data_IF_924444237440
#
_entry.id   IF_924444237440
#
_cell.length_a   1.000
_cell.length_b   1.000
_cell.length_c   1.000
_cell.angle_alpha   90.00
_cell.angle_beta   90.00
_cell.angle_gamma   90.00
#
_symmetry.space_group_name_H-M   'P 1'
#
loop_
_entity.id
_entity.type
_entity.pdbx_description
1 polymer ?
#
# COMPACT_ATOMS: atom_id res chain seq x y z
N UNK A 1 13.98 17.59 -98.16
CA UNK A 1 13.01 17.90 -97.16
C UNK A 1 12.31 17.30 -96.70
N UNK A 2 11.37 16.06 -96.82
CA UNK A 2 10.57 15.30 -96.62
C UNK A 2 11.03 14.40 -94.92
N UNK A 3 12.58 13.90 -95.32
CA UNK A 3 13.05 13.40 -94.14
C UNK A 3 13.57 13.86 -92.71
N UNK A 4 13.61 15.82 -92.77
CA UNK A 4 13.91 16.08 -91.92
C UNK A 4 12.46 16.67 -91.15
N UNK A 5 11.35 16.50 -91.53
CA UNK A 5 9.56 16.66 -91.30
C UNK A 5 9.54 15.44 -90.25
N UNK A 6 9.63 14.41 -90.92
CA UNK A 6 9.32 13.19 -90.29
C UNK A 6 9.93 13.52 -88.88
N UNK A 7 11.09 13.54 -89.18
CA UNK A 7 11.89 13.33 -87.76
C UNK A 7 11.64 14.26 -86.97
N UNK A 8 11.18 15.75 -87.22
CA UNK A 8 10.37 16.47 -86.23
C UNK A 8 8.97 16.42 -85.99
N UNK A 9 8.46 15.38 -86.62
CA UNK A 9 7.07 14.86 -86.10
C UNK A 9 7.49 13.93 -85.11
N UNK A 10 8.19 12.65 -85.20
CA UNK A 10 8.51 11.46 -84.54
C UNK A 10 9.04 12.38 -83.27
N UNK A 11 9.79 13.35 -83.08
CA UNK A 11 10.12 13.59 -81.48
C UNK A 11 9.54 14.67 -81.03
N UNK A 12 7.77 14.95 -81.68
CA UNK A 12 6.87 15.68 -81.27
C UNK A 12 6.36 14.90 -80.38
N UNK A 13 5.86 13.63 -81.33
CA UNK A 13 4.83 12.45 -80.69
C UNK A 13 5.94 11.75 -79.43
N UNK A 14 7.06 11.66 -79.93
CA UNK A 14 7.58 10.99 -78.60
C UNK A 14 7.32 11.97 -77.48
N UNK A 15 7.82 13.02 -77.14
CA UNK A 15 7.52 13.99 -76.47
C UNK A 15 6.26 13.81 -75.45
N UNK A 16 5.29 14.11 -76.66
CA UNK A 16 3.94 14.07 -76.09
C UNK A 16 3.77 12.48 -75.60
N UNK A 17 4.02 11.20 -76.22
CA UNK A 17 3.83 10.31 -74.60
C UNK A 17 4.07 10.48 -73.27
N UNK A 18 5.57 10.58 -73.97
CA UNK A 18 6.50 10.92 -72.48
C UNK A 18 5.99 11.36 -71.18
N UNK A 19 5.19 12.82 -71.90
CA UNK A 19 4.79 14.02 -71.25
C UNK A 19 3.66 13.11 -70.35
N UNK A 20 2.64 12.55 -71.19
CA UNK A 20 0.97 11.24 -71.08
C UNK A 20 1.95 10.44 -69.73
N UNK A 21 2.87 9.51 -70.25
CA UNK A 21 3.22 9.19 -69.11
C UNK A 21 3.94 9.42 -67.91
N UNK A 22 4.55 11.01 -67.67
CA UNK A 22 5.25 10.66 -66.66
C UNK A 22 4.01 12.08 -65.90
N UNK A 23 2.82 12.05 -66.51
CA UNK A 23 1.99 12.61 -66.23
C UNK A 23 0.83 12.24 -65.31
N UNK A 24 0.48 10.72 -66.05
CA UNK A 24 -0.29 9.88 -65.55
C UNK A 24 0.66 9.31 -63.93
N UNK A 25 1.88 8.59 -63.89
CA UNK A 25 2.70 8.17 -63.06
C UNK A 25 2.83 8.75 -62.01
N UNK A 26 3.18 10.15 -62.20
CA UNK A 26 2.96 11.55 -61.03
C UNK A 26 1.65 11.52 -60.32
N UNK A 27 0.78 11.72 -61.26
CA UNK A 27 -0.67 11.06 -60.59
C UNK A 27 -0.81 9.87 -59.97
N UNK A 28 -0.44 8.94 -60.36
CA UNK A 28 -0.14 7.35 -59.40
C UNK A 28 0.31 7.57 -58.16
N UNK A 29 1.39 8.31 -58.25
CA UNK A 29 2.62 8.45 -57.33
C UNK A 29 1.81 9.24 -56.11
N UNK A 30 0.98 10.03 -56.64
CA UNK A 30 0.37 11.07 -55.37
C UNK A 30 -0.44 10.55 -55.03
N UNK A 31 -1.29 9.74 -55.73
CA UNK A 31 -2.55 8.98 -54.72
C UNK A 31 -1.75 7.92 -53.89
N UNK A 32 -1.01 7.44 -53.70
CA UNK A 32 -0.16 6.60 -53.60
C UNK A 32 0.52 6.96 -52.09
N UNK A 33 1.25 8.20 -52.15
CA UNK A 33 1.26 8.67 -51.19
C UNK A 33 0.01 9.40 -50.20
N UNK A 34 -0.84 9.72 -50.61
CA UNK A 34 -2.21 9.98 -49.89
C UNK A 34 -2.89 8.99 -49.11
N UNK A 35 -2.67 8.07 -49.54
CA UNK A 35 -2.87 6.91 -49.28
C UNK A 35 -1.97 6.11 -47.78
N UNK A 36 -1.24 6.30 -48.48
CA UNK A 36 0.27 6.13 -47.18
C UNK A 36 0.03 6.90 -45.81
N UNK A 37 0.04 8.27 -46.45
CA UNK A 37 -0.14 9.08 -44.92
C UNK A 37 -1.44 9.59 -44.52
N UNK A 38 -2.76 8.94 -44.93
CA UNK A 38 -3.72 8.78 -43.93
C UNK A 38 -4.03 7.14 -43.08
N UNK A 39 -3.40 6.39 -43.95
CA UNK A 39 -3.09 5.08 -43.25
C UNK A 39 -2.10 5.51 -42.06
N UNK A 40 -1.07 6.32 -42.25
CA UNK A 40 -0.45 6.27 -40.73
C UNK A 40 -1.10 7.24 -40.00
N UNK A 41 -1.69 8.37 -40.37
CA UNK A 41 -2.55 9.20 -39.61
C UNK A 41 -3.65 8.49 -38.82
N UNK A 42 -4.22 7.28 -39.81
CA UNK A 42 -5.25 6.52 -38.72
C UNK A 42 -4.35 5.28 -37.88
N UNK A 43 -3.45 4.92 -37.87
CA UNK A 43 -2.51 4.51 -37.05
C UNK A 43 -1.98 5.07 -36.16
N UNK A 44 -1.68 6.32 -35.82
CA UNK A 44 -0.96 7.12 -35.20
C UNK A 44 -2.83 7.25 -33.85
N UNK A 45 -3.74 7.69 -34.62
CA UNK A 45 -4.69 8.06 -34.20
C UNK A 45 -5.08 6.92 -33.18
N UNK A 46 -5.02 6.05 -33.79
CA UNK A 46 -5.46 4.26 -32.61
C UNK A 46 -4.28 3.98 -31.80
N UNK A 47 -3.03 4.30 -31.53
CA UNK A 47 -1.74 4.30 -31.04
C UNK A 47 -2.27 5.60 -29.83
N UNK A 48 -2.16 6.59 -30.42
CA UNK A 48 -2.73 7.58 -29.06
C UNK A 48 -4.23 7.39 -28.46
N UNK A 49 -5.58 6.44 -29.29
CA UNK A 49 -6.24 6.42 -28.29
C UNK A 49 -6.44 5.52 -27.41
N UNK A 50 -5.67 3.99 -28.25
CA UNK A 50 -4.99 2.73 -26.84
C UNK A 50 -4.23 3.09 -26.04
N UNK A 51 -3.34 4.34 -26.10
CA UNK A 51 -2.65 4.79 -25.05
C UNK A 51 -2.72 5.56 -23.92
N UNK A 52 -4.18 6.53 -24.38
CA UNK A 52 -4.69 7.38 -23.61
C UNK A 52 -5.43 6.11 -22.63
N UNK A 53 -6.55 5.49 -23.23
CA UNK A 53 -7.27 4.31 -22.63
C UNK A 53 -6.51 3.76 -22.10
N UNK A 54 -5.16 3.20 -22.22
CA UNK A 54 -4.63 2.18 -20.97
C UNK A 54 -3.92 3.26 -19.86
N UNK A 55 -3.87 4.76 -19.96
CA UNK A 55 -3.04 5.65 -19.42
C UNK A 55 -3.97 5.90 -17.77
N UNK A 56 -5.00 6.04 -18.64
CA UNK A 56 -6.54 5.96 -17.75
C UNK A 56 -6.66 5.10 -17.03
N UNK A 57 -6.65 3.77 -17.32
CA UNK A 57 -7.44 2.82 -16.89
C UNK A 57 -5.71 2.56 -15.90
N UNK A 58 -4.66 2.44 -16.16
CA UNK A 58 -3.10 2.40 -15.02
C UNK A 58 -3.68 3.05 -13.82
N UNK A 59 -3.88 4.76 -14.44
CA UNK A 59 -4.20 5.48 -13.20
C UNK A 59 -5.25 5.42 -12.17
N UNK A 60 -6.62 4.91 -12.88
CA UNK A 60 -7.62 4.71 -12.13
C UNK A 60 -7.21 3.10 -11.10
N UNK A 61 -6.18 2.33 -11.34
CA UNK A 61 -6.00 0.92 -10.83
C UNK A 61 -4.66 1.68 -9.80
N UNK A 62 -3.99 2.42 -10.32
CA UNK A 62 -2.91 3.26 -8.89
C UNK A 62 -3.65 3.97 -7.88
N UNK A 63 -5.12 5.00 -8.22
CA UNK A 63 -5.38 5.53 -7.82
C UNK A 63 -6.47 4.51 -6.34
N UNK A 64 -6.56 3.52 -7.07
CA UNK A 64 -7.76 2.27 -6.12
C UNK A 64 -6.82 1.61 -4.89
N UNK A 65 -5.28 1.42 -5.69
CA UNK A 65 -4.57 0.89 -4.63
C UNK A 65 -3.76 1.62 -3.60
N UNK A 66 -3.71 2.98 -3.94
CA UNK A 66 -3.17 3.74 -3.32
C UNK A 66 -4.72 4.47 -2.01
N UNK A 67 -5.76 4.57 -2.50
CA UNK A 67 -7.08 4.61 -1.18
C UNK A 67 -7.03 3.24 -0.65
N UNK A 68 -6.98 2.30 -1.11
CA UNK A 68 -6.81 0.61 -0.19
C UNK A 68 -5.79 0.53 0.93
N UNK A 69 -4.33 0.94 0.09
CA UNK A 69 -2.98 0.61 1.22
C UNK A 69 -3.53 2.02 2.55
N UNK A 70 -3.71 3.61 1.84
CA UNK A 70 -4.17 4.60 2.55
C UNK A 70 -4.97 4.42 3.53
N UNK A 71 -6.34 3.65 3.36
CA UNK A 71 -7.85 2.86 4.42
C UNK A 71 -6.72 1.38 5.53
N UNK A 72 -6.11 0.50 4.60
CA UNK A 72 -5.44 -0.36 5.76
C UNK A 72 -4.34 0.14 6.44
N UNK A 73 -3.58 1.42 6.03
CA UNK A 73 -2.41 2.00 7.14
C UNK A 73 -3.53 2.67 8.05
N UNK A 74 -4.31 3.80 7.94
CA UNK A 74 -5.38 4.43 9.20
C UNK A 74 -5.67 3.03 9.89
N UNK A 75 -6.84 1.85 9.28
CA UNK A 75 -6.85 1.21 10.53
C UNK A 75 -6.50 0.45 11.59
N UNK A 76 -4.66 0.34 11.24
CA UNK A 76 -3.37 -0.22 11.61
C UNK A 76 -3.23 0.70 12.24
N UNK A 77 -3.13 2.29 12.26
CA UNK A 77 -2.75 3.30 12.77
C UNK A 77 -3.86 2.99 14.48
N UNK A 78 -5.52 3.38 14.03
CA UNK A 78 -6.56 3.04 15.23
C UNK A 78 -6.20 2.12 16.29
N UNK A 79 -5.81 0.75 15.55
CA UNK A 79 -5.51 -0.71 16.18
C UNK A 79 -4.53 -0.19 17.04
N UNK A 80 -3.30 0.01 16.90
CA UNK A 80 -2.54 0.57 17.54
C UNK A 80 -2.41 1.32 18.38
N UNK A 81 -3.57 2.97 18.40
CA UNK A 81 -3.53 3.55 19.58
C UNK A 81 -4.32 3.41 19.93
N UNK A 82 -5.42 2.40 19.78
CA UNK A 82 -6.38 1.66 20.62
C UNK A 82 -5.54 0.55 21.60
N UNK A 83 -4.86 -0.10 20.97
CA UNK A 83 -3.61 -1.47 22.09
C UNK A 83 -3.42 -0.36 22.91
N UNK A 84 -2.81 0.79 22.68
CA UNK A 84 -2.00 1.82 23.39
C UNK A 84 -2.80 2.50 24.41
N UNK A 85 -4.00 2.74 24.30
CA UNK A 85 -5.22 3.08 25.25
C UNK A 85 -5.29 1.99 25.97
N UNK A 86 -5.53 1.39 25.76
CA UNK A 86 -5.86 -0.12 26.50
C UNK A 86 -4.99 -0.11 27.20
N UNK A 87 -3.57 -0.51 27.04
CA UNK A 87 -2.10 -0.98 28.03
C UNK A 87 -1.82 0.45 28.74
N UNK A 88 -2.51 1.41 28.76
CA UNK A 88 -2.04 2.97 29.46
C UNK A 88 -3.31 2.38 30.20
N UNK A 89 -4.32 2.29 30.16
CA UNK A 89 -5.53 1.62 31.16
C UNK A 89 -5.26 0.68 32.31
N UNK A 90 -4.93 -0.13 31.79
CA UNK A 90 -4.21 -1.71 32.98
C UNK A 90 -3.20 -1.44 33.47
N UNK A 91 -2.17 -0.75 33.36
CA UNK A 91 -1.17 0.06 33.59
C UNK A 91 -1.27 0.76 34.53
N UNK A 92 -2.16 2.10 34.66
CA UNK A 92 -3.11 2.76 35.80
C UNK A 92 -3.63 1.87 36.41
N UNK A 93 -4.55 1.05 36.70
CA UNK A 93 -5.48 -0.28 36.83
C UNK A 93 -4.77 -0.93 37.92
N UNK A 94 -3.48 -1.46 37.57
CA UNK A 94 -1.91 -2.27 37.91
C UNK A 94 -1.53 -1.26 39.12
N UNK A 95 -1.22 0.32 39.09
CA UNK A 95 -0.53 0.70 39.96
C UNK A 95 -1.69 1.23 41.20
N UNK A 96 -2.73 1.10 40.80
CA UNK A 96 -4.25 1.63 41.72
C UNK A 96 -4.19 -0.16 42.49
N UNK A 97 -4.06 -1.01 42.23
CA UNK A 97 -3.98 -2.53 42.62
C UNK A 97 -3.12 -2.56 43.50
N UNK A 98 -1.73 -2.34 43.32
CA UNK A 98 -0.48 -2.22 43.91
C UNK A 98 -0.45 -1.17 45.22
N UNK A 99 -1.37 -0.04 45.50
CA UNK A 99 -1.71 0.84 46.20
C UNK A 99 -2.29 0.52 47.08
N UNK A 100 -3.55 -0.08 46.92
CA UNK A 100 -4.92 -0.69 47.87
C UNK A 100 -4.07 -1.83 48.44
N UNK A 101 -3.23 -2.59 47.73
CA UNK A 101 -2.24 -3.86 48.97
C UNK A 101 -1.61 -3.34 49.92
N UNK A 102 -1.12 -1.66 49.60
CA UNK A 102 0.19 -1.71 50.18
C UNK A 102 -0.63 -1.23 51.75
N UNK A 103 -1.73 -0.23 51.15
CA UNK A 103 -2.30 -0.14 52.10
C UNK A 103 -3.42 -1.05 52.96
N UNK A 104 -3.20 -2.19 52.31
CA UNK A 104 -4.36 -3.19 52.95
C UNK A 104 -3.18 -3.72 53.93
N UNK A 105 -1.47 -3.95 53.90
CA UNK A 105 -0.33 -4.18 54.47
C UNK A 105 -0.71 -3.78 55.50
N UNK A 106 -0.16 -2.22 55.60
CA UNK A 106 -0.12 -1.14 56.39
C UNK A 106 -1.07 -1.27 57.71
N UNK A 107 -2.71 -1.52 57.04
CA UNK A 107 -3.35 -1.63 58.10
C UNK A 107 -3.64 -3.17 58.47
N UNK A 108 -3.48 -4.14 58.13
CA UNK A 108 -3.05 -5.71 58.75
C UNK A 108 -2.27 -5.66 59.98
N UNK A 109 -1.34 -4.93 59.57
CA UNK A 109 0.13 -4.89 61.02
C UNK A 109 -0.12 -4.24 61.53
N UNK A 110 -1.11 -3.14 61.72
CA UNK A 110 -1.36 -1.86 62.79
C UNK A 110 -2.59 -2.78 63.65
N UNK A 111 -2.70 -3.70 63.21
CA UNK A 111 -3.78 -4.65 64.06
C UNK A 111 -3.45 -5.54 65.11
N UNK A 112 -1.82 -5.79 64.87
CA UNK A 112 -1.38 -6.91 65.37
C UNK A 112 -1.38 -6.81 66.43
N UNK A 113 -1.29 -7.33 67.47
CA UNK A 113 -1.58 -7.86 69.00
C UNK A 113 -0.08 -8.74 69.43
N UNK A 114 0.56 -7.51 70.18
CA UNK A 114 2.49 -8.08 70.79
C UNK A 114 1.83 -9.24 71.72
N UNK A 115 1.59 -9.39 71.85
CA UNK A 115 1.37 -10.51 73.28
C UNK A 115 1.10 -11.80 72.19
N UNK A 116 0.73 -12.30 71.33
CA UNK A 116 -0.06 -13.72 70.36
C UNK A 116 1.69 -14.29 71.14
N UNK A 117 1.39 -15.69 71.26
CA UNK A 117 2.29 -16.61 71.26
C UNK A 117 2.63 -17.34 70.32
N UNK A 118 4.10 -17.32 69.88
CA UNK A 118 4.53 -17.62 68.67
C UNK A 118 4.37 -19.31 68.28
N UNK A 119 3.58 -19.35 67.50
CA UNK A 119 3.09 -21.01 66.95
C UNK A 119 3.28 -21.20 65.30
N UNK A 120 3.97 -20.50 64.79
CA UNK A 120 4.18 -20.39 63.56
C UNK A 120 4.24 -18.90 62.36
N UNK A 121 5.01 -18.13 61.20
CA UNK A 121 4.65 -17.41 60.64
C UNK A 121 3.81 -16.51 60.73
N UNK A 122 3.91 -15.13 61.38
CA UNK A 122 2.64 -14.68 61.36
C UNK A 122 1.93 -14.54 60.12
N UNK A 123 0.53 -14.34 60.59
CA UNK A 123 -0.29 -14.36 59.16
C UNK A 123 0.15 -13.29 57.85
N UNK A 124 0.98 -11.71 58.95
CA UNK A 124 1.30 -10.46 57.87
C UNK A 124 2.69 -11.17 57.10
N UNK A 125 3.41 -12.12 57.20
CA UNK A 125 4.44 -12.67 56.24
C UNK A 125 3.58 -13.05 55.44
N UNK A 126 2.78 -14.72 55.53
CA UNK A 126 1.73 -15.08 54.15
C UNK A 126 0.81 -13.57 53.20
N UNK A 127 0.42 -12.92 53.95
CA UNK A 127 0.14 -11.66 53.02
C UNK A 127 0.97 -10.93 52.34
N UNK A 128 2.27 -10.69 52.75
CA UNK A 128 3.37 -9.96 52.39
C UNK A 128 4.19 -11.48 50.84
N UNK A 129 3.84 -12.51 51.54
CA UNK A 129 4.43 -13.29 50.09
C UNK A 129 3.33 -13.28 49.28
N UNK A 130 2.33 -13.45 49.52
CA UNK A 130 0.94 -13.61 48.41
C UNK A 130 1.31 -11.79 47.58
N UNK A 131 1.59 -10.92 48.02
CA UNK A 131 1.23 -9.85 47.43
C UNK A 131 2.64 -9.32 46.55
N UNK A 132 3.49 -9.98 47.24
CA UNK A 132 5.17 -9.58 46.48
C UNK A 132 5.15 -10.98 45.10
N UNK A 133 4.25 -12.12 45.06
CA UNK A 133 4.66 -12.68 44.16
C UNK A 133 2.95 -11.99 43.06
N UNK A 134 2.08 -11.46 43.49
CA UNK A 134 0.90 -10.97 42.64
C UNK A 134 1.54 -10.12 41.85
N UNK A 135 2.51 -9.07 42.39
CA UNK A 135 3.01 -7.86 41.92
C UNK A 135 3.87 -8.65 41.15
N UNK A 136 5.16 -9.59 41.50
CA UNK A 136 5.78 -9.67 40.50
C UNK A 136 5.55 -10.69 39.41
N UNK A 137 4.26 -11.65 39.38
CA UNK A 137 3.22 -12.15 38.12
C UNK A 137 3.03 -10.85 36.86
N UNK A 138 2.11 -9.64 37.76
CA UNK A 138 1.43 -8.75 37.00
C UNK A 138 2.93 -8.31 36.03
N UNK A 139 4.05 -8.13 36.90
CA UNK A 139 4.85 -7.14 36.01
C UNK A 139 5.44 -7.94 34.93
N UNK A 140 5.60 -9.69 34.76
CA UNK A 140 6.11 -10.30 34.07
C UNK A 140 4.92 -10.51 32.56
N UNK A 141 3.76 -10.53 33.61
CA UNK A 141 2.33 -10.78 32.87
C UNK A 141 2.56 -9.06 31.81
N UNK A 142 2.86 -7.96 32.57
CA UNK A 142 2.66 -6.72 31.43
C UNK A 142 4.31 -6.72 30.62
N UNK A 143 5.30 -7.02 30.92
CA UNK A 143 6.51 -7.76 29.69
C UNK A 143 6.08 -8.26 28.73
N UNK A 144 5.71 -9.04 29.12
CA UNK A 144 5.27 -10.32 28.08
C UNK A 144 4.25 -9.74 27.09
N UNK A 145 2.93 -9.00 27.61
CA UNK A 145 1.78 -7.90 26.85
C UNK A 145 2.55 -7.05 25.78
N UNK A 146 3.80 -6.53 26.53
CA UNK A 146 4.68 -5.49 25.42
C UNK A 146 5.08 -5.77 24.55
N UNK A 147 5.91 -7.07 24.60
CA UNK A 147 6.89 -7.79 23.87
C UNK A 147 5.68 -7.92 22.48
N UNK A 148 4.87 -9.04 23.11
CA UNK A 148 3.89 -9.29 21.91
C UNK A 148 3.20 -8.80 21.28
N UNK A 149 2.71 -7.20 22.07
CA UNK A 149 2.25 -6.05 21.01
C UNK A 149 2.85 -5.35 19.91
N UNK A 150 3.98 -5.08 20.48
CA UNK A 150 5.28 -4.84 19.50
C UNK A 150 5.37 -6.12 18.57
N UNK A 151 5.94 -7.01 18.73
CA UNK A 151 5.91 -8.24 17.70
C UNK A 151 4.63 -8.26 16.69
N UNK A 152 3.17 -8.16 17.16
CA UNK A 152 2.03 -8.19 16.53
C UNK A 152 1.92 -6.78 15.36
N UNK A 153 2.58 -5.87 15.88
CA UNK A 153 2.20 -4.42 15.31
C UNK A 153 3.43 -4.81 14.06
N UNK A 154 4.56 -5.22 14.42
CA UNK A 154 5.31 -5.53 13.25
C UNK A 154 5.33 -6.51 12.67
N UNK A 155 4.23 -7.45 12.36
CA UNK A 155 3.73 -8.76 11.88
C UNK A 155 2.24 -7.85 11.27
N UNK A 156 1.64 -7.44 11.73
CA UNK A 156 0.37 -6.96 10.95
C UNK A 156 0.04 -6.14 9.99
N UNK A 157 1.60 -5.65 9.84
CA UNK A 157 1.75 -4.57 8.51
C UNK A 157 2.27 -5.45 7.43
N UNK A 158 3.16 -6.15 7.59
CA UNK A 158 3.58 -7.65 6.69
C UNK A 158 2.07 -8.37 5.95
N UNK A 159 1.00 -8.93 6.97
CA UNK A 159 0.03 -9.44 6.58
C UNK A 159 -0.82 -8.62 5.26
N UNK A 160 -1.06 -7.56 6.17
CA UNK A 160 -1.79 -6.46 5.21
C UNK A 160 -1.16 -6.09 4.31
N UNK A 161 -0.08 -6.00 3.90
CA UNK A 161 0.37 -5.41 2.67
C UNK A 161 0.14 -6.89 1.59
N UNK A 162 0.11 -7.71 2.38
CA UNK A 162 0.20 -9.47 1.56
C UNK A 162 -1.18 -9.61 1.12
N UNK A 163 -2.20 -9.48 2.07
CA UNK A 163 -3.52 -9.42 1.44
C UNK A 163 -3.86 -8.50 0.58
N UNK A 164 -3.52 -7.35 0.66
CA UNK A 164 -3.81 -6.60 -0.43
C UNK A 164 -3.31 -6.85 -1.91
N UNK A 165 -2.12 -6.90 -1.45
CA UNK A 165 -1.42 -7.29 -2.95
C UNK A 165 -2.25 -8.67 -3.50
N UNK A 166 -2.67 -9.68 -2.63
CA UNK A 166 -3.27 -11.37 -2.93
C UNK A 166 -4.46 -11.09 -3.43
N UNK A 167 -5.48 -10.43 -2.78
CA UNK A 167 -6.55 -10.61 -2.71
C UNK A 167 -7.38 -9.60 -3.98
N UNK A 168 -6.24 -8.71 -4.79
CA UNK A 168 -6.28 -7.82 -5.99
C UNK A 168 -6.52 -9.08 -7.35
N UNK A 169 -5.89 -10.10 -6.99
CA UNK A 169 -5.93 -10.60 -8.67
C UNK A 169 -7.01 -11.55 -8.22
#
# INVERSE_FOLDING_TARGET
>A
MTSRIESVLAAIVAAAILGLAAWWHTGQVKKAEQAVHAHYAAVLADIRDKTATAATAFRARETQWQTHIEKETQDGQDRIDAARRDAIGARAAADGLRADLARYRAAARATQDPCAAAAGPPASDALDLLADLLTGADEAAGELAAAADLAHAAGFTCERAYDALTNQL
#
